data_IF_879460285317
#
_entry.id   IF_879460285317
#
_cell.length_a   1.000
_cell.length_b   1.000
_cell.length_c   1.000
_cell.angle_alpha   90.00
_cell.angle_beta   90.00
_cell.angle_gamma   90.00
#
_symmetry.space_group_name_H-M   'P 1'
#
loop_
_entity.id
_entity.type
_entity.pdbx_description
1 polymer ?
#
# COMPACT_ATOMS: atom_id res chain seq x y z
N UNK A 1 -7.93 5.11 -7.49
CA UNK A 1 -7.68 4.32 -7.47
C UNK A 1 -5.94 3.84 -8.17
N UNK A 2 -4.74 3.77 -7.43
CA UNK A 2 -3.31 3.56 -7.59
C UNK A 2 -3.16 2.83 -8.85
N UNK A 3 -3.52 1.59 -8.07
CA UNK A 3 -2.88 0.05 -8.68
C UNK A 3 -3.64 -0.68 -8.13
N UNK A 4 -3.59 -2.22 -8.76
CA UNK A 4 -3.73 -3.28 -7.55
C UNK A 4 -2.71 -4.23 -8.05
N UNK A 5 -2.55 -5.71 -7.27
CA UNK A 5 -1.33 -6.42 -7.16
C UNK A 5 -1.52 -7.60 -7.06
N UNK A 6 -0.93 -8.70 -7.09
CA UNK A 6 -1.43 -10.04 -7.03
C UNK A 6 0.09 -10.32 -6.37
N UNK A 7 -0.42 -10.99 -5.31
CA UNK A 7 0.99 -11.93 -4.50
C UNK A 7 0.96 -13.23 -4.43
N UNK A 8 1.84 -13.91 -5.20
CA UNK A 8 1.74 -15.31 -5.69
C UNK A 8 2.10 -16.04 -3.67
N UNK A 9 3.47 -15.44 -3.35
CA UNK A 9 4.11 -15.98 -2.29
C UNK A 9 3.10 -15.90 -1.32
N UNK A 10 1.88 -14.90 -0.79
CA UNK A 10 0.70 -15.29 -0.01
C UNK A 10 -0.44 -15.34 -0.30
N UNK A 11 -0.47 -15.68 -1.97
CA UNK A 11 -1.71 -15.64 -2.38
C UNK A 11 -2.28 -14.47 -2.14
N UNK A 12 -2.38 -13.18 -2.61
CA UNK A 12 -3.11 -12.10 -2.00
C UNK A 12 -3.45 -10.83 -3.03
N UNK A 13 -4.77 -10.67 -3.01
CA UNK A 13 -4.84 -9.67 -3.80
C UNK A 13 -4.70 -8.31 -3.05
N UNK A 14 -4.61 -7.06 -3.50
CA UNK A 14 -4.24 -5.84 -3.20
C UNK A 14 -4.92 -4.87 -4.55
N UNK A 15 -5.63 -3.82 -3.51
CA UNK A 15 -5.92 -2.40 -3.77
C UNK A 15 -5.40 -1.73 -3.53
N UNK A 16 -4.91 -0.85 -3.99
CA UNK A 16 -3.93 0.07 -3.64
C UNK A 16 -4.81 1.57 -4.00
N UNK A 17 -5.22 2.51 -3.30
CA UNK A 17 -5.75 3.55 -3.52
C UNK A 17 -5.02 4.70 -2.61
N UNK A 18 -4.95 6.32 -2.81
CA UNK A 18 -4.53 7.12 -2.43
C UNK A 18 -5.08 8.47 -2.09
N UNK A 19 -4.79 9.65 -1.19
CA UNK A 19 -5.90 10.88 -1.53
C UNK A 19 -5.14 11.27 -3.03
N UNK A 20 -5.57 12.56 -2.97
CA UNK A 20 -6.12 13.71 -4.19
C UNK A 20 -4.23 13.95 -4.46
N UNK A 21 -3.47 14.07 -3.26
CA UNK A 21 -1.86 14.34 -3.32
C UNK A 21 -1.16 13.34 -4.38
N UNK A 22 -1.29 11.69 -3.88
CA UNK A 22 -0.98 10.80 -4.57
C UNK A 22 -1.60 10.68 -5.77
N UNK A 23 -2.67 10.94 -6.08
CA UNK A 23 -3.39 10.50 -7.24
C UNK A 23 -2.95 11.62 -8.49
N UNK A 24 -2.84 12.87 -7.77
CA UNK A 24 -2.35 13.49 -9.00
C UNK A 24 -0.42 13.62 -9.62
N UNK A 25 0.48 13.32 -7.79
CA UNK A 25 1.54 13.02 -7.74
C UNK A 25 1.71 11.62 -9.28
N UNK A 26 0.91 10.85 -9.32
CA UNK A 26 1.08 9.03 -9.98
C UNK A 26 0.71 9.73 -11.47
N UNK A 27 -0.56 10.27 -11.78
CA UNK A 27 -0.82 10.48 -12.51
C UNK A 27 0.24 11.40 -13.78
N UNK A 28 0.90 12.65 -12.74
CA UNK A 28 2.07 13.74 -13.69
C UNK A 28 3.60 12.71 -13.51
N UNK A 29 3.33 11.64 -12.86
CA UNK A 29 4.65 10.54 -12.82
C UNK A 29 5.92 11.60 -11.47
N UNK A 30 5.35 11.73 -11.16
CA UNK A 30 5.66 12.64 -10.15
C UNK A 30 5.77 11.82 -8.99
N UNK A 31 6.04 10.57 -8.62
CA UNK A 31 6.28 9.56 -7.28
C UNK A 31 7.50 9.22 -6.83
N UNK A 32 8.77 9.86 -7.71
CA UNK A 32 10.03 9.51 -6.58
C UNK A 32 10.63 11.02 -6.63
N UNK A 33 10.69 11.31 -5.57
CA UNK A 33 10.17 11.09 -4.32
C UNK A 33 8.53 11.41 -4.40
N UNK A 34 7.89 10.78 -3.73
CA UNK A 34 6.31 10.76 -3.55
C UNK A 34 6.52 12.58 -2.63
N UNK A 35 5.30 13.11 -3.20
CA UNK A 35 5.50 15.02 -2.36
C UNK A 35 4.62 14.67 -0.80
N UNK A 36 4.71 15.73 0.28
CA UNK A 36 4.33 15.66 1.72
C UNK A 36 2.92 16.03 1.67
N UNK A 37 2.34 15.02 2.28
CA UNK A 37 0.90 14.93 2.48
C UNK A 37 0.52 13.93 1.38
N UNK A 38 1.52 12.92 0.79
CA UNK A 38 0.55 11.82 0.41
C UNK A 38 -0.10 10.88 1.40
N UNK A 39 -1.21 10.41 0.84
CA UNK A 39 -1.70 9.40 1.62
C UNK A 39 -1.88 7.71 0.69
N UNK A 40 -1.01 7.09 1.23
CA UNK A 40 -1.41 5.83 0.28
C UNK A 40 -1.93 4.77 1.25
N UNK A 41 -3.02 4.08 1.13
CA UNK A 41 -4.20 2.91 1.31
C UNK A 41 -3.53 1.79 0.97
N UNK A 42 -3.50 0.36 1.37
CA UNK A 42 -3.59 -0.68 0.60
C UNK A 42 -4.34 -1.17 1.33
N UNK A 43 -5.27 -1.96 0.66
CA UNK A 43 -6.64 -3.29 1.26
C UNK A 43 -5.91 -4.42 0.58
N UNK A 44 -5.70 -5.52 1.76
CA UNK A 44 -5.14 -7.10 1.14
C UNK A 44 -6.20 -7.64 1.63
N UNK A 45 -6.72 -8.45 0.74
CA UNK A 45 -7.50 -9.53 0.70
C UNK A 45 -6.55 -11.15 0.79
N UNK A 46 -7.07 -12.31 0.75
CA UNK A 46 -6.68 -13.29 0.26
C UNK A 46 -7.49 -13.38 -0.64
N UNK A 47 -6.59 -14.03 -1.57
CA UNK A 47 -7.42 -14.74 -3.19
C UNK A 47 -8.22 -15.79 -3.03
N UNK A 48 -9.23 -15.82 -3.91
CA UNK A 48 -10.23 -16.37 -4.09
C UNK A 48 -10.94 -16.64 -5.71
N UNK A 49 -11.24 -17.54 -5.81
CA UNK A 49 -11.47 -18.05 -7.11
C UNK A 49 -13.24 -17.43 -7.44
N UNK A 50 -13.43 -16.87 -8.45
CA UNK A 50 -14.34 -16.35 -8.78
C UNK A 50 -15.78 -17.22 -8.77
N UNK A 51 -16.94 -17.23 -8.36
CA UNK A 51 -18.04 -18.63 -8.39
C UNK A 51 -18.49 -18.44 -9.78
N UNK A 52 -18.89 -17.76 -10.40
CA UNK A 52 -19.47 -17.96 -12.14
C UNK A 52 -18.14 -17.99 -13.12
N UNK A 53 -16.89 -17.63 -12.60
CA UNK A 53 -16.03 -17.64 -13.48
C UNK A 53 -14.63 -17.67 -12.61
N UNK A 54 -14.45 -19.32 -12.99
CA UNK A 54 -13.21 -19.98 -12.40
C UNK A 54 -11.87 -19.72 -12.41
N UNK A 55 -11.43 -19.24 -13.76
CA UNK A 55 -10.14 -18.46 -14.42
C UNK A 55 -9.99 -17.36 -13.51
N UNK A 56 -11.02 -16.52 -12.89
CA UNK A 56 -10.77 -15.31 -12.27
C UNK A 56 -10.42 -15.52 -10.35
N UNK A 57 -9.42 -14.76 -10.17
CA UNK A 57 -9.02 -14.17 -8.73
C UNK A 57 -9.58 -13.09 -8.49
N UNK A 58 -10.62 -13.24 -7.15
CA UNK A 58 -11.19 -12.03 -6.68
C UNK A 58 -11.01 -11.88 -5.41
N UNK A 59 -11.36 -11.05 -4.55
CA UNK A 59 -11.13 -10.54 -2.77
C UNK A 59 -11.87 -12.04 -2.14
N UNK A 60 -10.97 -12.33 -1.29
CA UNK A 60 -11.59 -13.61 -0.29
C UNK A 60 -11.61 -13.08 0.99
N UNK A 61 -10.93 -13.45 1.92
CA UNK A 61 -11.10 -12.93 3.10
C UNK A 61 -9.97 -11.75 3.56
N UNK A 62 -10.51 -10.84 4.49
CA UNK A 62 -9.63 -9.90 4.63
C UNK A 62 -8.39 -9.80 5.42
N UNK A 63 -7.13 -9.63 4.71
CA UNK A 63 -6.01 -9.88 5.59
C UNK A 63 -6.11 -8.55 6.83
N UNK A 64 -5.52 -7.76 6.27
CA UNK A 64 -5.05 -6.47 6.34
C UNK A 64 -5.22 -5.29 5.95
N UNK A 65 -5.53 -4.06 6.25
CA UNK A 65 -5.47 -2.79 5.38
C UNK A 65 -4.03 -2.03 6.44
N UNK A 66 -3.84 -1.71 5.10
CA UNK A 66 -2.26 -1.18 5.56
C UNK A 66 -2.32 1.03 5.41
N UNK A 67 -1.46 1.43 5.87
CA UNK A 67 -1.34 2.94 5.50
C UNK A 67 -0.12 3.47 5.49
N UNK A 68 0.51 4.30 4.34
CA UNK A 68 1.24 5.25 4.67
C UNK A 68 1.14 6.29 3.84
N UNK A 69 2.48 7.53 5.32
CA UNK A 69 1.74 8.77 5.21
C UNK A 69 3.14 9.64 5.19
N UNK A 70 3.68 10.16 3.62
CA UNK A 70 4.48 11.12 3.55
C UNK A 70 4.33 12.44 4.29
N UNK A 71 4.89 12.32 5.32
CA UNK A 71 5.72 13.61 5.85
C UNK A 71 7.32 13.70 6.60
N UNK A 72 7.93 14.31 5.60
CA UNK A 72 9.63 14.30 5.04
C UNK A 72 10.36 15.01 6.77
N UNK A 73 9.13 15.47 7.75
CA UNK A 73 9.88 16.27 8.70
C UNK A 73 9.64 15.48 9.86
N UNK A 74 8.14 15.21 9.87
CA UNK A 74 7.69 14.04 11.23
C UNK A 74 8.52 12.81 10.79
N UNK A 75 8.72 12.36 10.16
CA UNK A 75 8.76 11.05 9.57
C UNK A 75 10.50 10.73 9.04
N UNK A 76 11.25 11.89 9.55
CA UNK A 76 12.57 11.92 9.39
C UNK A 76 13.53 10.26 9.15
N UNK A 77 13.32 9.75 10.23
CA UNK A 77 13.59 8.62 10.65
C UNK A 77 13.65 6.99 9.88
N UNK A 78 12.22 7.55 9.30
CA UNK A 78 11.60 6.55 8.11
C UNK A 78 11.64 6.94 6.38
N UNK A 79 12.46 7.64 6.48
CA UNK A 79 12.93 8.11 4.57
C UNK A 79 11.65 9.23 4.53
N UNK A 80 10.97 9.38 5.74
CA UNK A 80 9.86 10.36 5.46
C UNK A 80 8.44 9.82 5.29
N UNK A 81 8.41 8.52 5.60
CA UNK A 81 6.76 7.65 5.81
C UNK A 81 6.68 7.27 7.21
N UNK A 82 5.39 7.14 7.31
CA UNK A 82 4.50 6.60 8.59
C UNK A 82 3.92 5.70 8.29
N UNK A 83 4.10 4.54 9.23
CA UNK A 83 3.21 3.60 8.53
C UNK A 83 2.05 3.20 9.57
N UNK A 84 1.10 2.27 9.11
CA UNK A 84 0.01 1.84 10.25
C UNK A 84 -0.55 0.35 9.49
N UNK A 85 -0.69 -0.10 10.33
CA UNK A 85 -1.51 -1.32 10.19
C UNK A 85 -2.72 -2.20 10.65
N UNK A 86 -3.78 -2.35 10.07
CA UNK A 86 -5.06 -3.17 10.85
C UNK A 86 -5.30 -4.53 10.39
N UNK A 87 -5.27 -5.79 11.28
CA UNK A 87 -5.83 -6.70 10.42
C UNK A 87 -7.04 -7.63 10.91
N UNK A 88 -7.55 -7.96 10.22
CA UNK A 88 -8.71 -8.48 9.96
C UNK A 88 -10.13 -7.67 9.92
N UNK A 89 -10.78 -8.11 9.96
CA UNK A 89 -12.46 -7.02 9.86
C UNK A 89 -12.45 -6.61 10.93
N UNK A 90 -11.98 -7.02 12.12
CA UNK A 90 -12.43 -5.94 13.48
C UNK A 90 -11.34 -4.90 13.73
N UNK A 91 -10.20 -5.04 12.02
CA UNK A 91 -9.50 -3.67 12.33
C UNK A 91 -8.71 -3.82 13.90
N UNK A 92 -7.80 -4.77 13.89
CA UNK A 92 -6.89 -4.58 15.14
C UNK A 92 -5.52 -4.04 14.98
N UNK A 93 -5.22 -3.18 15.77
CA UNK A 93 -3.99 -2.65 15.19
C UNK A 93 -3.03 -3.94 15.22
N UNK A 94 -1.71 -3.62 14.55
CA UNK A 94 -0.41 -4.24 14.57
C UNK A 94 0.16 -4.39 15.62
N UNK A 95 0.58 -3.34 15.80
CA UNK A 95 1.00 -2.61 17.01
C UNK A 95 1.70 -1.15 17.11
N UNK A 96 1.76 -1.05 18.43
CA UNK A 96 2.23 0.58 18.65
C UNK A 96 3.91 1.07 18.26
N UNK A 97 4.70 0.29 17.87
CA UNK A 97 5.87 0.09 17.58
C UNK A 97 6.45 1.63 16.45
N UNK A 98 5.40 2.43 16.32
CA UNK A 98 6.05 3.73 15.00
C UNK A 98 6.07 3.13 13.82
N UNK A 99 5.80 1.53 13.81
CA UNK A 99 6.04 1.37 11.73
C UNK A 99 7.47 1.14 11.61
N UNK A 100 8.25 0.05 12.57
CA UNK A 100 9.74 0.20 12.19
C UNK A 100 9.48 -1.07 11.42
N UNK A 101 9.24 -2.29 12.14
CA UNK A 101 9.10 -3.20 10.92
C UNK A 101 8.73 -3.51 9.37
N UNK A 102 7.51 -2.41 9.29
CA UNK A 102 7.39 -2.00 8.00
C UNK A 102 8.36 -1.29 7.74
N UNK A 103 9.11 -0.20 8.14
CA UNK A 103 10.33 0.53 6.86
C UNK A 103 11.53 -0.49 6.89
N UNK A 104 12.23 -1.42 7.66
CA UNK A 104 12.80 -2.00 6.97
C UNK A 104 12.47 -3.45 6.06
N UNK A 105 11.28 -3.18 6.01
CA UNK A 105 10.62 -4.28 4.12
C UNK A 105 10.67 -3.02 3.68
N UNK A 106 10.73 -1.89 3.56
CA UNK A 106 10.21 -1.04 3.16
C UNK A 106 11.63 -0.37 2.56
N UNK A 107 12.64 -0.90 3.16
CA UNK A 107 13.72 -0.19 2.06
C UNK A 107 14.59 -1.02 1.03
N UNK A 108 13.56 -1.97 1.01
CA UNK A 108 13.91 -2.61 -0.43
C UNK A 108 13.62 -1.85 -1.76
N UNK A 109 12.40 -0.78 -1.63
CA UNK A 109 11.77 -0.16 -2.28
C UNK A 109 12.74 1.46 -2.39
N UNK A 110 13.90 1.27 -1.82
CA UNK A 110 14.25 2.87 -1.09
C UNK A 110 14.75 3.41 -2.86
N UNK A 111 14.90 3.25 -4.18
CA UNK A 111 15.19 3.67 -4.57
C UNK A 111 13.61 4.48 -5.71
N UNK A 112 13.04 3.31 -5.69
CA UNK A 112 11.19 4.14 -5.68
C UNK A 112 10.54 4.87 -4.32
N UNK A 113 11.56 5.41 -3.86
CA UNK A 113 10.92 6.40 -2.45
C UNK A 113 10.35 5.69 -1.21
N UNK A 114 10.75 4.49 -0.90
CA UNK A 114 10.22 3.44 -0.34
C UNK A 114 9.00 2.82 -0.45
N UNK A 115 8.32 2.90 -1.53
CA UNK A 115 6.84 2.64 -2.44
C UNK A 115 6.79 1.54 -3.45
N UNK A 116 6.53 0.19 -2.96
CA UNK A 116 6.50 -0.52 -4.00
C UNK A 116 5.61 -0.55 -5.29
N UNK A 117 4.59 0.34 -4.80
CA UNK A 117 3.61 0.74 -5.59
C UNK A 117 4.14 0.83 -6.93
N UNK A 118 3.73 0.47 -8.42
CA UNK A 118 3.78 1.09 -9.37
C UNK A 118 2.41 1.90 -9.80
N UNK A 119 1.84 2.82 -9.93
CA UNK A 119 0.69 3.12 -10.47
C UNK A 119 0.17 2.59 -11.82
N UNK A 120 -1.06 1.93 -11.61
CA UNK A 120 -1.63 1.29 -13.19
C UNK A 120 -1.64 2.86 -13.71
N UNK A 121 -1.17 2.46 -15.00
CA UNK A 121 -1.77 3.53 -15.99
C UNK A 121 -3.19 3.38 -16.26
N UNK A 122 -3.88 4.35 -16.29
CA UNK A 122 -4.94 5.46 -16.40
C UNK A 122 -4.97 6.36 -17.35
N UNK A 123 -5.94 6.80 -18.04
CA UNK A 123 -6.25 8.31 -18.77
C UNK A 123 -6.10 9.30 -17.30
#
# INVERSE_FOLDING_TARGET
>A
MLGVSHRDDNQSLRAIVGNTTAMTAARNGNTNPWPDGTILGKLVWKDSRHPLWQPALVPGELSHIEFMVKDSKKYANTGGWGFARWVGMELKPLNNDGGKPCFECQKAAAETDFVFTRPAPLP
#
